data_IF_741627220281
#
_entry.id   IF_741627220281
#
_cell.length_a   1.000
_cell.length_b   1.000
_cell.length_c   1.000
_cell.angle_alpha   90.00
_cell.angle_beta   90.00
_cell.angle_gamma   90.00
#
_symmetry.space_group_name_H-M   'P 1'
#
loop_
_entity.id
_entity.type
_entity.pdbx_description
1 polymer ?
#
# COMPACT_ATOMS: atom_id res chain seq x y z
N UNK A 1 1.01 21.63 14.59
CA UNK A 1 2.44 20.95 14.75
C UNK A 1 2.42 19.31 14.07
N UNK A 2 3.28 19.81 12.85
CA UNK A 2 4.01 18.21 12.09
C UNK A 2 4.72 17.18 12.78
N UNK A 3 4.35 15.73 12.74
CA UNK A 3 5.33 14.92 13.00
C UNK A 3 5.85 13.67 12.05
N UNK A 4 7.47 13.29 12.07
CA UNK A 4 7.41 11.55 12.00
C UNK A 4 7.74 10.72 12.65
N UNK A 5 6.58 9.97 13.31
CA UNK A 5 6.64 9.09 14.32
C UNK A 5 6.93 7.73 13.65
N UNK A 6 7.26 7.12 15.01
CA UNK A 6 7.88 5.65 14.99
C UNK A 6 6.40 4.69 15.59
N UNK A 7 6.11 3.54 14.63
CA UNK A 7 5.11 2.80 14.68
C UNK A 7 5.11 1.94 16.65
N UNK A 8 4.01 2.45 17.33
CA UNK A 8 4.41 1.28 18.69
C UNK A 8 4.04 -0.05 18.08
N UNK A 9 5.19 -0.50 18.81
CA UNK A 9 5.53 -2.20 19.15
C UNK A 9 4.24 -2.87 19.56
N UNK A 10 3.66 -3.99 19.13
CA UNK A 10 2.27 -4.27 19.67
C UNK A 10 3.22 -5.28 20.94
N UNK A 11 4.14 -5.29 21.34
CA UNK A 11 4.63 -6.32 22.34
C UNK A 11 4.74 -4.89 23.86
N UNK A 12 5.13 -3.51 23.28
CA UNK A 12 4.93 -1.93 23.84
C UNK A 12 4.09 -1.47 24.30
N UNK A 13 2.51 -2.24 23.72
CA UNK A 13 1.52 -1.61 23.17
C UNK A 13 0.47 -2.39 23.83
N UNK A 14 0.21 -3.25 24.67
CA UNK A 14 -0.68 -4.14 24.45
C UNK A 14 -1.29 -5.27 24.02
N UNK A 15 -0.54 -5.77 23.17
CA UNK A 15 -0.15 -7.01 22.03
C UNK A 15 -1.13 -6.21 20.47
N UNK A 16 -0.74 -4.71 20.62
CA UNK A 16 -1.69 -4.15 19.42
C UNK A 16 -0.32 -2.76 18.70
N UNK A 17 -0.38 -3.08 17.55
CA UNK A 17 0.39 -2.01 16.75
C UNK A 17 -0.37 -0.29 16.02
N UNK A 18 0.40 0.30 16.83
CA UNK A 18 -0.04 2.39 16.73
C UNK A 18 0.86 2.53 15.67
N UNK A 19 0.31 3.88 14.68
CA UNK A 19 -0.81 3.60 14.03
C UNK A 19 -2.00 2.14 13.64
N UNK A 20 -3.29 2.95 14.26
CA UNK A 20 -3.78 1.92 13.60
C UNK A 20 -4.55 2.29 12.18
N UNK A 21 -4.08 1.59 10.69
CA UNK A 21 -3.61 2.37 9.51
C UNK A 21 -5.36 2.15 8.71
N UNK A 22 -6.08 1.07 9.37
CA UNK A 22 -7.74 0.76 8.59
C UNK A 22 -8.75 2.15 9.10
N UNK A 23 -8.37 2.57 9.76
CA UNK A 23 -9.40 3.24 10.87
C UNK A 23 -8.66 5.10 11.02
N UNK A 24 -7.77 4.88 10.46
CA UNK A 24 -6.67 6.32 10.28
C UNK A 24 -6.56 6.99 12.13
N UNK A 25 -6.52 6.67 13.10
CA UNK A 25 -6.19 6.61 14.14
C UNK A 25 -4.88 6.17 14.99
N UNK A 26 -4.74 7.01 15.79
CA UNK A 26 -3.29 6.92 16.61
C UNK A 26 -3.19 7.63 18.02
N UNK A 27 -3.01 6.63 18.91
CA UNK A 27 -3.19 6.62 20.14
C UNK A 27 -1.42 7.09 20.91
N UNK A 28 -1.59 7.95 22.07
CA UNK A 28 -0.58 8.22 22.82
C UNK A 28 -1.09 8.54 24.38
N UNK A 29 -0.30 7.56 25.06
CA UNK A 29 -0.82 7.75 26.63
C UNK A 29 0.39 7.78 27.14
N UNK A 30 1.63 8.18 26.88
CA UNK A 30 3.26 8.51 27.23
C UNK A 30 3.75 9.63 27.14
N UNK A 31 5.21 9.61 27.15
CA UNK A 31 5.52 10.81 27.43
C UNK A 31 5.61 12.05 25.98
N UNK A 32 4.84 11.49 24.75
CA UNK A 32 4.79 12.20 23.65
C UNK A 32 3.57 13.14 23.43
N UNK A 33 2.53 12.50 24.94
CA UNK A 33 0.88 12.97 24.77
C UNK A 33 0.49 14.74 24.93
N UNK A 34 1.43 15.00 25.55
CA UNK A 34 1.75 16.61 25.15
C UNK A 34 2.11 17.18 23.74
N UNK A 35 2.96 16.44 22.62
CA UNK A 35 3.22 16.52 21.69
C UNK A 35 1.83 16.65 21.03
N UNK A 36 1.46 15.32 21.07
CA UNK A 36 -0.03 14.99 20.05
C UNK A 36 -1.25 15.72 20.40
N UNK A 37 -1.19 16.35 22.08
CA UNK A 37 -2.45 17.27 22.13
C UNK A 37 -2.22 18.80 21.48
N UNK A 38 -0.74 19.21 21.13
CA UNK A 38 -0.42 20.93 20.02
C UNK A 38 -1.07 20.62 18.79
N UNK A 39 -1.16 19.09 18.74
CA UNK A 39 -1.96 18.71 16.89
C UNK A 39 -3.07 19.37 16.88
N UNK A 40 -2.85 19.67 15.60
CA UNK A 40 -4.47 20.94 15.14
C UNK A 40 -5.09 20.42 14.07
N UNK A 41 -6.52 20.40 13.87
CA UNK A 41 -6.80 20.38 12.25
C UNK A 41 -5.75 20.46 11.40
N UNK A 42 -5.46 19.93 10.23
CA UNK A 42 -4.81 20.33 9.04
C UNK A 42 -3.32 19.75 9.25
N UNK A 43 -2.65 19.28 10.53
CA UNK A 43 -1.07 19.01 10.71
C UNK A 43 -1.42 17.20 9.69
N UNK A 44 0.13 17.76 10.18
CA UNK A 44 0.48 15.72 9.46
C UNK A 44 1.24 15.39 10.57
N UNK A 45 0.53 13.92 10.34
CA UNK A 45 1.62 13.19 11.07
C UNK A 45 2.09 11.78 9.86
N UNK A 46 3.14 11.74 9.90
CA UNK A 46 4.06 10.58 9.08
C UNK A 46 4.04 9.40 10.32
N UNK A 47 3.94 8.32 9.82
CA UNK A 47 4.36 7.15 10.28
C UNK A 47 5.28 6.08 9.42
N UNK A 48 6.44 5.57 10.17
CA UNK A 48 7.28 4.82 9.65
C UNK A 48 7.43 3.52 10.65
N UNK A 49 7.70 2.45 10.25
CA UNK A 49 8.66 0.96 10.56
C UNK A 49 9.54 0.47 9.84
N UNK A 50 9.87 -0.26 10.80
CA UNK A 50 11.49 -0.95 10.06
C UNK A 50 10.82 -2.28 9.14
N UNK A 51 10.99 -2.54 7.95
CA UNK A 51 10.23 -3.38 7.18
C UNK A 51 11.59 -4.25 6.45
N UNK A 52 11.77 -5.61 6.47
CA UNK A 52 13.16 -6.35 6.17
C UNK A 52 14.98 -5.13 5.89
N UNK A 53 15.06 -4.60 7.44
CA UNK A 53 16.33 -4.19 7.55
C UNK A 53 16.27 -3.05 6.49
N UNK A 54 15.01 -2.19 6.54
CA UNK A 54 15.39 -0.83 6.49
C UNK A 54 14.40 -0.44 7.18
N UNK A 55 14.32 1.17 6.52
CA UNK A 55 13.12 2.23 7.62
C UNK A 55 11.98 2.55 6.20
N UNK A 56 10.95 2.85 6.51
CA UNK A 56 9.94 3.48 5.76
C UNK A 56 8.20 3.97 6.05
N UNK A 57 8.71 4.87 5.72
CA UNK A 57 7.05 5.70 5.87
C UNK A 57 6.26 5.16 5.09
N UNK A 58 5.33 4.59 5.71
CA UNK A 58 4.01 3.61 5.53
C UNK A 58 2.80 4.22 5.82
N UNK A 59 2.44 5.57 5.95
CA UNK A 59 1.05 6.38 6.01
C UNK A 59 1.61 7.81 6.39
N UNK A 60 0.74 8.23 6.32
CA UNK A 60 0.29 9.69 6.86
C UNK A 60 -1.05 10.32 7.05
N UNK A 61 -1.41 10.72 7.94
CA UNK A 61 -2.79 11.14 8.06
C UNK A 61 -2.40 12.86 8.67
N UNK A 62 -3.65 13.39 7.55
CA UNK A 62 -3.69 15.02 7.71
C UNK A 62 -5.28 14.53 9.01
N UNK A 63 -4.83 15.42 10.07
CA UNK A 63 -5.45 15.27 11.43
C UNK A 63 -6.35 16.45 11.03
N UNK A 64 -7.77 15.87 11.56
CA UNK A 64 -9.01 16.14 11.26
C UNK A 64 -9.35 16.34 13.03
N UNK A 65 -8.86 15.57 13.96
CA UNK A 65 -9.33 16.26 15.15
C UNK A 65 -8.03 15.62 16.06
N UNK A 66 -7.78 16.13 17.47
CA UNK A 66 -7.30 15.38 18.76
C UNK A 66 -7.94 15.58 19.79
N UNK A 67 -8.20 14.17 20.39
CA UNK A 67 -8.93 14.33 21.80
C UNK A 67 -8.67 13.72 22.79
N UNK A 68 -8.84 14.04 24.10
CA UNK A 68 -8.67 13.39 25.16
C UNK A 68 -9.73 12.10 25.21
N UNK A 69 -8.82 10.97 25.50
CA UNK A 69 -9.77 9.61 25.08
C UNK A 69 -11.01 9.54 26.53
N UNK A 70 -10.63 9.60 28.03
CA UNK A 70 -11.22 9.72 29.03
C UNK A 70 -12.65 10.84 28.90
N UNK A 71 -12.61 11.73 27.93
CA UNK A 71 -13.84 12.81 27.58
C UNK A 71 -14.74 12.12 26.70
N UNK A 72 -13.98 11.46 25.95
CA UNK A 72 -14.99 10.56 24.64
C UNK A 72 -15.41 9.42 25.22
N UNK A 73 -15.01 8.79 26.36
CA UNK A 73 -15.75 7.64 26.53
C UNK A 73 -17.54 7.52 26.56
N UNK A 74 -18.14 8.53 26.43
CA UNK A 74 -19.67 8.89 26.65
C UNK A 74 -20.45 8.57 24.96
N UNK A 75 -19.02 8.77 24.32
CA UNK A 75 -19.72 9.99 22.94
C UNK A 75 -19.69 8.20 22.28
N UNK A 76 -20.90 7.30 22.20
CA UNK A 76 -21.38 6.47 21.38
C UNK A 76 -21.35 6.34 19.94
N UNK A 77 -21.60 7.63 18.95
CA UNK A 77 -20.90 7.56 17.74
C UNK A 77 -19.30 7.48 17.59
N UNK A 78 -18.63 7.67 18.11
CA UNK A 78 -17.27 7.19 18.22
C UNK A 78 -16.87 6.05 18.74
N UNK A 79 -17.15 5.69 20.01
CA UNK A 79 -17.45 4.36 20.84
C UNK A 79 -17.81 2.98 20.01
N UNK A 80 -18.83 3.11 18.60
CA UNK A 80 -19.49 2.06 17.82
C UNK A 80 -18.71 2.32 16.46
N UNK A 81 -17.95 3.63 16.29
CA UNK A 81 -17.28 3.47 14.81
C UNK A 81 -15.82 2.74 14.82
N UNK A 82 -15.16 3.54 15.74
CA UNK A 82 -14.16 3.33 15.97
C UNK A 82 -13.23 1.96 16.45
N UNK A 83 -12.40 0.96 16.24
CA UNK A 83 -11.96 0.07 17.17
C UNK A 83 -10.48 0.10 17.77
N UNK A 84 -9.88 1.46 17.74
CA UNK A 84 -8.82 1.46 18.50
C UNK A 84 -8.40 1.14 19.86
N UNK A 85 -7.27 0.45 20.09
CA UNK A 85 -7.26 -0.22 22.12
C UNK A 85 -7.30 0.65 22.66
N UNK A 86 -6.99 1.96 22.43
CA UNK A 86 -6.64 3.16 23.45
C UNK A 86 -8.46 3.54 24.07
N UNK A 87 -9.07 3.49 22.70
CA UNK A 87 -11.04 3.50 22.86
C UNK A 87 -11.54 2.29 23.61
N UNK A 88 -10.59 1.10 23.82
CA UNK A 88 -11.47 0.06 24.37
C UNK A 88 -10.92 -0.15 25.87
N UNK A 89 -9.40 0.48 26.40
CA UNK A 89 -9.22 0.53 28.05
C UNK A 89 -10.67 0.57 28.74
N UNK A 90 -10.99 0.18 30.24
CA UNK A 90 -11.54 0.76 30.78
C UNK A 90 -10.45 2.44 31.61
N UNK A 91 -11.83 2.70 31.89
CA UNK A 91 -11.75 4.55 32.90
C UNK A 91 -10.30 4.18 33.66
N UNK A 92 -10.54 3.04 34.22
CA UNK A 92 -9.89 3.45 35.54
C UNK A 92 -7.55 3.21 34.86
N UNK A 93 -7.32 2.50 33.70
CA UNK A 93 -6.38 1.90 33.12
C UNK A 93 -5.84 3.25 32.45
N UNK A 94 -6.96 4.46 31.96
CA UNK A 94 -6.30 5.76 31.21
C UNK A 94 -6.11 6.65 32.17
N UNK A 95 -4.43 7.22 31.79
CA UNK A 95 -3.66 8.26 31.98
C UNK A 95 -4.89 9.45 31.77
N UNK A 96 -4.85 10.39 32.90
CA UNK A 96 -5.81 11.64 32.51
C UNK A 96 -5.19 12.23 31.21
N UNK A 97 -4.05 12.50 30.20
CA UNK A 97 -4.08 12.96 29.21
C UNK A 97 -4.10 12.32 28.02
N UNK A 98 -4.02 10.65 28.46
CA UNK A 98 -4.56 9.97 26.68
C UNK A 98 -5.23 10.59 26.24
N UNK A 99 -4.74 10.54 24.91
CA UNK A 99 -5.34 11.59 23.39
C UNK A 99 -5.01 10.29 22.70
N UNK A 100 -5.95 10.61 21.53
CA UNK A 100 -6.14 10.08 20.26
C UNK A 100 -6.39 10.77 19.04
N UNK A 101 -5.59 10.58 18.12
CA UNK A 101 -5.59 11.40 17.03
C UNK A 101 -6.62 11.05 15.95
N UNK A 102 -6.85 11.42 15.53
CA UNK A 102 -8.16 10.66 14.06
C UNK A 102 -7.62 11.74 13.24
N UNK A 103 -7.30 10.77 12.09
CA UNK A 103 -7.07 11.60 10.53
C UNK A 103 -7.97 11.70 10.01
N UNK A 104 -8.15 12.89 8.84
CA UNK A 104 -9.37 12.67 7.92
C UNK A 104 -9.27 11.75 6.85
N UNK A 105 -10.26 10.83 6.55
CA UNK A 105 -10.52 9.34 6.22
C UNK A 105 -10.28 9.84 4.53
N UNK A 106 -10.60 10.87 4.01
CA UNK A 106 -10.24 11.29 2.29
C UNK A 106 -8.54 12.18 1.74
N UNK A 107 -8.13 12.45 2.95
CA UNK A 107 -7.24 13.08 3.35
C UNK A 107 -5.56 12.66 3.27
N UNK A 108 -5.83 11.09 4.62
CA UNK A 108 -4.83 10.77 4.97
C UNK A 108 -4.77 9.40 3.99
N UNK A 109 -3.60 8.64 3.96
CA UNK A 109 -3.16 7.46 3.03
C UNK A 109 -2.24 6.59 3.73
N UNK A 110 -2.43 5.37 3.73
CA UNK A 110 -1.64 3.94 3.67
C UNK A 110 -1.09 4.54 2.43
N UNK A 111 0.07 4.00 2.38
CA UNK A 111 1.43 4.46 1.19
C UNK A 111 1.25 2.30 0.69
N UNK A 112 0.88 3.03 -0.47
CA UNK A 112 0.64 1.74 -1.88
C UNK A 112 2.12 1.25 -1.49
N UNK A 113 2.99 1.90 -2.01
CA UNK A 113 4.79 2.23 -2.15
C UNK A 113 5.24 2.59 -1.09
N UNK A 114 5.72 2.25 -0.13
CA UNK A 114 5.86 2.63 1.60
C UNK A 114 7.34 3.39 1.29
N UNK A 115 7.33 4.62 1.77
CA UNK A 115 8.89 5.80 0.86
C UNK A 115 9.91 4.96 2.02
N UNK A 116 11.17 4.60 1.30
CA UNK A 116 12.32 4.00 2.38
C UNK A 116 12.90 5.96 3.23
N UNK A 117 13.58 5.59 3.80
CA UNK A 117 14.10 6.58 4.57
C UNK A 117 15.50 6.35 4.78
N UNK A 118 15.97 6.81 3.62
CA UNK A 118 17.61 7.26 3.27
C UNK A 118 18.03 8.34 4.18
N UNK A 119 19.54 8.26 4.22
CA UNK A 119 20.47 9.25 4.78
C UNK A 119 20.53 10.72 3.86
N UNK A 120 19.91 10.67 2.93
CA UNK A 120 19.60 11.43 1.36
C UNK A 120 18.26 12.31 2.35
N UNK A 121 17.85 11.41 2.43
CA UNK A 121 16.19 12.35 2.98
C UNK A 121 16.08 13.11 3.69
N UNK A 122 16.61 12.24 4.81
CA UNK A 122 17.29 12.65 6.43
C UNK A 122 17.95 14.34 6.56
N UNK A 123 18.83 14.56 5.48
CA UNK A 123 19.84 15.25 5.42
C UNK A 123 18.81 16.39 4.61
N UNK A 124 18.00 15.90 3.90
CA UNK A 124 16.82 17.49 3.09
C UNK A 124 16.05 17.68 4.13
N UNK A 125 15.71 17.13 5.41
CA UNK A 125 14.53 17.48 6.03
C UNK A 125 15.31 19.18 7.09
N UNK A 126 14.45 19.83 7.48
CA UNK A 126 14.52 21.58 8.45
C UNK A 126 15.57 21.12 9.69
N UNK A 127 15.42 20.40 9.60
CA UNK A 127 16.16 19.47 10.64
C UNK A 127 17.01 18.33 10.61
N UNK A 128 18.22 17.78 10.04
CA UNK A 128 18.61 16.78 9.83
C UNK A 128 19.04 15.90 10.99
N UNK A 129 18.49 14.46 10.52
CA UNK A 129 19.38 13.49 11.55
C UNK A 129 20.65 13.33 11.78
N UNK A 130 21.21 13.08 12.94
CA UNK A 130 22.26 13.30 12.63
C UNK A 130 22.79 11.17 13.27
N UNK A 131 22.95 11.19 11.63
CA UNK A 131 23.57 9.42 11.88
C UNK A 131 24.79 9.01 12.72
N UNK A 132 25.05 8.31 13.71
CA UNK A 132 26.05 7.52 14.32
C UNK A 132 27.19 6.46 13.41
N UNK A 133 28.67 7.06 12.63
CA UNK A 133 28.71 6.35 11.80
C UNK A 133 29.10 4.85 12.12
N UNK A 134 29.15 4.45 13.52
CA UNK A 134 29.84 3.27 14.51
C UNK A 134 28.66 2.25 14.41
N UNK A 135 27.10 2.52 13.81
CA UNK A 135 26.22 1.68 14.02
C UNK A 135 26.10 1.17 12.59
N UNK A 136 25.49 0.16 12.39
CA UNK A 136 24.73 0.14 11.13
C UNK A 136 23.73 1.11 10.63
N UNK A 137 23.93 1.30 9.49
CA UNK A 137 22.91 2.09 8.87
C UNK A 137 21.48 2.45 9.17
N UNK A 138 21.15 1.01 9.48
CA UNK A 138 19.66 1.21 9.89
C UNK A 138 19.57 1.29 11.25
N UNK A 139 20.52 0.54 12.31
CA UNK A 139 20.43 1.43 13.66
C UNK A 139 21.10 2.35 13.75
N UNK A 140 21.83 3.52 13.00
CA UNK A 140 21.76 4.82 13.00
C UNK A 140 20.67 5.39 12.97
N UNK A 141 19.58 4.81 11.48
CA UNK A 141 18.57 5.58 11.07
C UNK A 141 17.56 5.26 12.57
N UNK A 142 17.34 4.21 13.01
CA UNK A 142 16.18 3.67 13.95
C UNK A 142 16.54 4.87 15.55
N UNK A 143 17.85 4.77 15.52
CA UNK A 143 18.39 5.72 16.87
C UNK A 143 17.62 7.47 16.34
N UNK A 144 18.30 7.18 15.71
CA UNK A 144 17.56 9.27 15.14
C UNK A 144 16.13 9.53 14.86
N UNK A 145 15.60 8.67 14.73
CA UNK A 145 14.11 8.57 14.71
C UNK A 145 13.24 7.57 15.82
N UNK A 146 13.93 7.48 17.15
CA UNK A 146 13.03 6.76 18.08
C UNK A 146 12.38 7.65 18.57
N UNK A 147 13.14 9.33 18.90
CA UNK A 147 12.13 10.50 19.15
C UNK A 147 11.15 10.63 17.90
N UNK A 148 10.15 11.37 18.33
CA UNK A 148 9.08 11.82 17.40
C UNK A 148 10.05 13.23 16.72
N UNK A 149 10.07 12.96 15.64
CA UNK A 149 10.54 14.21 14.55
C UNK A 149 9.91 15.15 14.17
N UNK A 150 10.05 16.56 14.78
CA UNK A 150 8.89 17.16 14.14
C UNK A 150 9.50 18.12 12.66
N UNK A 151 8.43 17.98 12.14
CA UNK A 151 8.62 18.81 10.64
C UNK A 151 7.75 19.78 10.68
N UNK A 152 8.67 21.00 9.80
CA UNK A 152 7.93 22.42 9.45
C UNK A 152 7.36 21.83 8.09
N UNK A 153 6.59 23.09 7.16
CA UNK A 153 5.52 23.30 6.54
C UNK A 153 6.65 22.78 5.23
N UNK A 154 8.10 23.14 4.92
CA UNK A 154 9.14 22.63 3.90
C UNK A 154 9.35 20.84 3.85
N UNK A 155 9.29 20.51 5.20
CA UNK A 155 9.20 19.24 5.22
C UNK A 155 8.16 18.56 4.79
N UNK A 156 6.79 19.02 5.06
CA UNK A 156 5.71 18.21 4.31
C UNK A 156 5.56 18.38 3.18
N UNK A 157 5.98 19.37 2.28
CA UNK A 157 5.93 19.38 1.25
C UNK A 157 6.84 18.23 0.32
N UNK A 158 8.12 18.53 0.63
CA UNK A 158 9.21 17.35 0.78
C UNK A 158 9.00 16.16 0.80
N UNK A 159 8.08 15.78 2.06
CA UNK A 159 7.77 14.32 1.90
C UNK A 159 6.76 13.72 1.05
N UNK A 160 5.45 15.24 0.96
CA UNK A 160 4.26 14.51 0.09
C UNK A 160 4.64 14.18 -1.51
N UNK A 161 5.65 15.24 -1.64
CA UNK A 161 6.00 15.40 -2.68
C UNK A 161 7.08 14.02 -3.33
N UNK A 162 8.08 13.80 -2.52
CA UNK A 162 8.67 12.08 -2.65
C UNK A 162 7.74 10.83 -2.44
N UNK A 163 6.44 11.29 -1.90
CA UNK A 163 5.84 10.04 -1.31
C UNK A 163 5.09 10.13 -2.96
N UNK A 164 4.50 11.08 -3.51
CA UNK A 164 3.88 10.63 -4.61
C UNK A 164 4.72 10.26 -6.11
N UNK A 165 6.01 11.08 -6.10
CA UNK A 165 6.72 10.48 -6.71
C UNK A 165 7.14 8.87 -7.11
N UNK A 166 7.67 8.61 -5.54
CA UNK A 166 7.41 6.91 -4.90
C UNK A 166 6.05 6.32 -5.35
N UNK A 167 5.26 6.87 -5.53
CA UNK A 167 4.05 5.69 -5.39
C UNK A 167 3.66 5.62 -7.43
N UNK A 168 3.89 6.98 -7.81
CA UNK A 168 3.62 6.91 -9.26
C UNK A 168 4.78 6.16 -9.84
N UNK A 169 6.37 6.17 -9.60
CA UNK A 169 6.60 4.62 -9.92
C UNK A 169 6.29 3.38 -9.64
N UNK A 170 5.84 2.97 -9.14
CA UNK A 170 5.64 2.00 -8.55
C UNK A 170 6.63 0.95 -8.00
N UNK A 171 6.57 -0.29 -7.80
CA UNK A 171 7.45 -1.39 -6.93
C UNK A 171 8.00 -1.63 -8.49
N UNK A 172 7.79 -2.12 -9.21
CA UNK A 172 8.04 -2.74 -10.88
C UNK A 172 8.28 -1.60 -11.58
N UNK A 173 9.74 -1.35 -11.77
CA UNK A 173 10.44 -0.31 -12.86
C UNK A 173 11.61 -1.42 -13.19
N UNK A 174 12.41 -0.51 -14.63
CA UNK A 174 13.07 -0.91 -15.23
C UNK A 174 14.46 -1.73 -14.34
N UNK A 175 14.53 -1.80 -12.76
CA UNK A 175 15.36 -1.72 -11.91
C UNK A 175 15.60 -3.24 -11.19
N UNK A 176 16.82 -3.64 -10.63
CA UNK A 176 17.30 -4.72 -10.62
C UNK A 176 16.04 -4.80 -8.57
N UNK A 177 15.60 -5.23 -8.39
CA UNK A 177 14.67 -5.35 -7.03
C UNK A 177 15.79 -6.54 -6.18
N UNK A 178 15.71 -5.81 -5.02
CA UNK A 178 16.19 -7.45 -3.86
C UNK A 178 15.30 -8.52 -3.68
N UNK A 179 15.85 -9.86 -3.46
CA UNK A 179 14.35 -10.50 -2.47
C UNK A 179 13.47 -9.82 -1.72
N UNK A 180 14.20 -8.70 -1.04
CA UNK A 180 13.16 -8.44 0.22
C UNK A 180 12.10 -7.35 -0.55
N UNK A 181 12.36 -6.51 -1.37
CA UNK A 181 11.42 -6.02 -2.33
C UNK A 181 10.64 -6.59 -3.15
N UNK A 182 10.86 -7.89 -3.67
CA UNK A 182 10.03 -8.84 -4.31
C UNK A 182 9.21 -9.55 -3.76
N UNK A 183 9.17 -9.82 -2.62
CA UNK A 183 8.30 -10.45 -1.71
C UNK A 183 7.38 -9.14 -1.51
N UNK A 184 7.50 -8.28 -1.62
CA UNK A 184 6.54 -7.13 -1.28
C UNK A 184 5.44 -6.59 -2.30
N UNK A 185 6.10 -7.10 -3.43
CA UNK A 185 5.65 -6.79 -4.85
C UNK A 185 3.98 -7.49 -4.52
N UNK A 186 3.18 -6.29 -4.79
CA UNK A 186 1.46 -6.98 -5.11
C UNK A 186 0.95 -6.91 -5.79
N UNK A 187 -0.14 -7.22 -6.40
CA UNK A 187 -0.75 -7.71 -7.89
C UNK A 187 -1.52 -6.58 -8.71
N UNK A 188 -1.61 -4.54 -7.93
CA UNK A 188 -2.02 -3.95 -8.65
C UNK A 188 -0.06 -3.33 -8.84
N UNK A 189 0.89 -3.61 -8.03
CA UNK A 189 2.25 -3.32 -9.02
C UNK A 189 2.53 -4.14 -10.09
N UNK A 190 2.00 -5.75 -10.86
CA UNK A 190 2.27 -5.70 -11.50
C UNK A 190 1.75 -5.60 -12.65
N UNK A 191 0.56 -5.05 -12.07
CA UNK A 191 -0.52 -4.65 -13.37
C UNK A 191 -0.49 -3.16 -13.99
N UNK A 192 0.37 -2.08 -12.70
CA UNK A 192 0.86 -1.08 -12.96
C UNK A 192 1.41 -0.80 -13.99
N UNK A 193 2.63 -1.90 -13.96
CA UNK A 193 3.73 -2.27 -14.86
C UNK A 193 3.22 -2.75 -16.40
N UNK A 194 2.46 -3.63 -16.49
CA UNK A 194 1.72 -4.14 -17.72
C UNK A 194 1.10 -2.77 -18.22
N UNK A 195 0.32 -1.97 -17.38
CA UNK A 195 -0.26 -0.33 -18.00
C UNK A 195 0.80 0.10 -18.64
N UNK A 196 1.96 0.15 -17.85
CA UNK A 196 3.01 1.04 -18.45
C UNK A 196 3.82 0.43 -19.49
N UNK A 197 3.79 -0.87 -19.74
CA UNK A 197 4.36 -1.69 -20.40
C UNK A 197 3.67 -2.88 -21.28
N UNK A 198 2.77 -2.49 -21.88
CA UNK A 198 1.68 -3.69 -22.30
C UNK A 198 2.29 -4.36 -23.25
N UNK A 199 3.48 -4.08 -24.41
CA UNK A 199 4.01 -4.62 -24.97
C UNK A 199 4.93 -5.98 -24.40
N UNK A 200 5.10 -6.02 -23.41
CA UNK A 200 5.82 -7.13 -22.57
C UNK A 200 4.48 -8.46 -22.28
N UNK A 201 3.36 -7.99 -22.77
CA UNK A 201 2.69 -9.40 -23.42
C UNK A 201 2.17 -9.78 -24.15
N UNK A 202 2.62 -8.57 -25.69
CA UNK A 202 2.70 -8.38 -26.66
C UNK A 202 3.16 -7.19 -27.29
N UNK A 203 3.39 -6.80 -28.44
CA UNK A 203 4.10 -5.96 -28.97
C UNK A 203 3.26 -5.12 -29.65
N UNK A 204 2.02 -5.55 -29.77
CA UNK A 204 0.91 -5.04 -30.10
C UNK A 204 -0.10 -4.77 -29.46
N UNK A 205 0.02 -5.22 -28.34
CA UNK A 205 -0.89 -4.81 -27.45
C UNK A 205 -1.39 -2.87 -26.88
N UNK A 206 -2.29 -2.25 -26.69
CA UNK A 206 -2.48 -1.15 -26.23
C UNK A 206 -3.47 -1.52 -25.05
N UNK A 207 -3.55 -0.77 -23.95
CA UNK A 207 -4.57 -0.30 -23.17
C UNK A 207 -6.02 0.30 -23.57
N UNK A 208 -7.10 -0.66 -22.96
CA UNK A 208 -7.81 0.13 -23.68
C UNK A 208 -9.03 0.83 -21.97
N UNK A 209 -8.76 -0.61 -21.07
CA UNK A 209 -9.48 0.02 -20.13
C UNK A 209 -8.68 -0.40 -18.96
N UNK A 210 -8.81 -0.08 -18.02
CA UNK A 210 -7.81 -0.65 -16.46
C UNK A 210 -9.10 -0.91 -15.33
N UNK A 211 -8.80 -1.33 -14.60
CA UNK A 211 -10.01 -1.40 -13.37
C UNK A 211 -11.50 -1.27 -13.76
N UNK A 212 -12.10 -1.61 -14.80
CA UNK A 212 -13.39 -1.71 -15.25
C UNK A 212 -14.47 -2.25 -14.19
N UNK A 213 -15.22 -1.79 -13.97
CA UNK A 213 -16.06 -2.21 -13.19
C UNK A 213 -17.34 -2.47 -13.56
N UNK A 214 -18.11 -3.66 -13.74
CA UNK A 214 -19.49 -4.41 -14.47
C UNK A 214 -20.39 -4.25 -13.90
N UNK A 215 -21.64 -4.44 -14.30
CA UNK A 215 -22.93 -4.51 -13.73
C UNK A 215 -23.13 -5.30 -11.92
N UNK A 216 -22.39 -6.57 -12.08
CA UNK A 216 -22.41 -7.30 -11.18
C UNK A 216 -21.25 -6.49 -9.96
N UNK A 217 -20.97 -5.35 -9.62
CA UNK A 217 -20.06 -5.20 -9.08
C UNK A 217 -18.27 -5.71 -9.04
N UNK A 218 -18.46 -6.36 -10.21
CA UNK A 218 -17.15 -7.03 -10.69
C UNK A 218 -15.66 -6.57 -11.36
N UNK A 219 -14.58 -6.45 -10.59
CA UNK A 219 -13.77 -5.44 -11.66
C UNK A 219 -12.62 -6.05 -12.23
N UNK A 220 -12.38 -6.05 -13.68
CA UNK A 220 -11.80 -6.11 -14.45
C UNK A 220 -10.45 -5.43 -14.47
N UNK A 221 -9.15 -6.14 -14.24
CA UNK A 221 -7.80 -6.10 -13.45
C UNK A 221 -7.57 -5.02 -15.34
N UNK A 222 -7.26 -5.80 -15.98
CA UNK A 222 -6.74 -5.04 -17.93
C UNK A 222 -7.60 -5.35 -18.96
N UNK A 223 -8.10 -4.71 -19.51
CA UNK A 223 -8.52 -4.79 -20.98
C UNK A 223 -7.63 -4.29 -21.80
N UNK A 224 -7.16 -5.27 -22.50
CA UNK A 224 -6.06 -4.06 -24.02
C UNK A 224 -6.75 -4.55 -25.19
N UNK A 225 -6.51 -3.83 -26.47
CA UNK A 225 -6.48 -4.17 -27.75
C UNK A 225 -5.72 -4.77 -28.53
N UNK A 226 -6.17 -5.51 -29.32
CA UNK A 226 -5.00 -5.84 -30.23
C UNK A 226 -4.86 -5.08 -31.60
N UNK A 227 -4.01 -4.00 -31.94
CA UNK A 227 -3.90 -3.76 -33.04
C UNK A 227 -3.86 -3.99 -34.30
N UNK A 228 -3.60 -5.33 -34.44
CA UNK A 228 -3.54 -6.12 -35.77
C UNK A 228 -4.99 -6.64 -36.17
N UNK A 229 -5.49 -7.21 -34.92
CA UNK A 229 -6.82 -8.10 -35.85
C UNK A 229 -8.10 -7.26 -34.69
N UNK A 230 -8.32 -6.47 -34.62
CA UNK A 230 -9.01 -5.71 -33.66
C UNK A 230 -9.68 -6.48 -32.64
N UNK A 231 -8.94 -7.49 -32.14
CA UNK A 231 -9.56 -8.42 -30.56
C UNK A 231 -9.19 -7.75 -29.43
N UNK A 232 -10.34 -8.03 -28.56
CA UNK A 232 -9.65 -7.85 -27.04
C UNK A 232 -9.57 -8.71 -26.16
N UNK A 233 -8.54 -8.13 -25.54
CA UNK A 233 -7.68 -9.04 -24.52
C UNK A 233 -7.78 -8.59 -22.99
N UNK A 234 -8.70 -9.60 -22.43
CA UNK A 234 -9.10 -9.24 -20.76
C UNK A 234 -7.98 -10.36 -20.03
N UNK A 235 -7.30 -9.38 -19.36
CA UNK A 235 -5.71 -9.89 -18.60
C UNK A 235 -6.58 -9.64 -17.11
N UNK A 236 -6.07 -11.00 -16.34
CA UNK A 236 -6.78 -11.52 -14.87
C UNK A 236 -4.86 -11.20 -14.36
N UNK A 237 -4.85 -10.72 -13.15
CA UNK A 237 -3.78 -10.98 -12.77
C UNK A 237 -3.62 -11.16 -11.06
N UNK A 238 -2.10 -12.56 -10.89
CA UNK A 238 -2.39 -12.74 -9.59
C UNK A 238 -1.01 -12.95 -9.15
N UNK A 239 -0.52 -12.16 -7.56
CA UNK A 239 0.98 -12.65 -7.11
C UNK A 239 1.22 -14.11 -7.15
N UNK A 240 0.43 -14.81 -7.03
CA UNK A 240 0.97 -16.61 -6.56
C UNK A 240 0.92 -17.07 -8.53
N UNK A 241 0.49 -18.54 -7.92
CA UNK A 241 0.63 -19.74 -8.90
C UNK A 241 -1.08 -19.15 -9.64
N UNK A 242 -1.37 -19.33 -10.40
CA UNK A 242 -2.53 -19.73 -11.03
C UNK A 242 -3.58 -20.70 -11.01
N UNK A 243 -4.44 -20.39 -10.07
CA UNK A 243 -5.53 -21.09 -9.59
C UNK A 243 -7.42 -21.58 -10.39
N UNK A 244 -7.96 -22.20 -9.98
CA UNK A 244 -9.13 -22.26 -10.42
C UNK A 244 -10.23 -21.30 -10.58
N UNK A 245 -9.95 -20.69 -9.10
CA UNK A 245 -10.41 -18.88 -9.15
C UNK A 245 -10.31 -18.11 -10.35
N UNK A 246 -8.29 -17.97 -10.68
CA UNK A 246 -8.56 -17.27 -11.49
C UNK A 246 -8.81 -17.27 -12.96
N UNK A 247 -9.30 -18.67 -13.10
CA UNK A 247 -9.55 -19.46 -14.62
C UNK A 247 -11.00 -19.24 -14.46
N UNK A 248 -11.57 -19.38 -13.28
CA UNK A 248 -13.06 -18.96 -13.39
C UNK A 248 -13.74 -17.12 -13.21
N UNK A 249 -12.42 -16.49 -12.70
CA UNK A 249 -12.18 -15.25 -13.14
C UNK A 249 -12.45 -14.33 -14.46
N UNK A 250 -11.29 -14.93 -15.15
CA UNK A 250 -11.69 -14.50 -16.60
C UNK A 250 -12.52 -15.03 -17.19
N UNK A 251 -13.09 -15.95 -17.21
CA UNK A 251 -14.07 -16.93 -18.33
C UNK A 251 -15.79 -15.82 -17.85
N UNK A 252 -15.82 -15.33 -16.71
CA UNK A 252 -16.54 -14.80 -16.01
C UNK A 252 -16.46 -12.95 -16.90
N UNK A 253 -15.25 -12.46 -16.66
CA UNK A 253 -14.88 -11.27 -17.81
C UNK A 253 -14.54 -11.11 -19.30
N UNK A 254 -14.76 -12.19 -19.75
CA UNK A 254 -14.47 -12.32 -21.25
C UNK A 254 -15.90 -12.67 -21.28
N UNK A 255 -16.98 -13.20 -20.68
CA UNK A 255 -18.79 -13.28 -21.08
C UNK A 255 -19.44 -11.81 -20.64
N UNK A 256 -18.54 -10.56 -19.58
CA UNK A 256 -19.17 -9.62 -19.31
C UNK A 256 -18.74 -8.84 -20.44
N UNK A 257 -17.64 -8.83 -20.53
CA UNK A 257 -17.09 -8.05 -22.21
C UNK A 257 -17.86 -8.49 -23.21
N UNK A 258 -18.63 -9.49 -23.80
CA UNK A 258 -19.09 -9.59 -25.08
C UNK A 258 -20.77 -8.90 -24.72
N UNK A 259 -21.24 -9.19 -23.44
CA UNK A 259 -22.50 -8.81 -23.19
C UNK A 259 -22.81 -7.30 -23.04
N UNK A 260 -21.81 -6.96 -22.04
CA UNK A 260 -22.68 -5.34 -21.56
C UNK A 260 -21.13 -4.40 -22.67
N UNK A 261 -19.76 -4.54 -22.79
CA UNK A 261 -19.21 -3.81 -23.83
C UNK A 261 -19.58 -4.03 -24.86
N UNK A 262 -20.17 -4.59 -25.84
CA UNK A 262 -20.43 -5.83 -27.07
C UNK A 262 -19.37 -5.75 -27.71
N UNK A 263 -18.57 -6.69 -27.11
CA UNK A 263 -17.33 -6.64 -28.31
C UNK A 263 -17.33 -8.35 -28.51
N UNK A 264 -16.88 -8.35 -29.83
CA UNK A 264 -17.11 -9.32 -30.50
C UNK A 264 -16.45 -10.41 -30.45
N UNK A 265 -15.41 -10.60 -30.40
CA UNK A 265 -13.90 -11.14 -30.51
C UNK A 265 -13.15 -10.78 -29.18
N UNK A 266 -13.18 -11.72 -27.89
CA UNK A 266 -12.69 -11.80 -26.68
C UNK A 266 -12.05 -12.84 -26.28
N UNK A 267 -10.51 -12.77 -26.20
CA UNK A 267 -9.21 -13.51 -25.20
C UNK A 267 -9.38 -13.36 -24.35
N UNK A 268 -8.28 -14.21 -23.69
CA UNK A 268 -7.75 -14.04 -22.04
C UNK A 268 -6.79 -14.38 -21.93
N UNK A 269 -6.00 -13.31 -20.85
CA UNK A 269 -4.24 -13.72 -20.70
C UNK A 269 -4.37 -14.14 -19.03
N UNK A 270 -3.86 -14.85 -18.35
CA UNK A 270 -4.04 -14.54 -16.81
C UNK A 270 -2.43 -14.99 -16.89
N UNK A 271 -2.06 -13.65 -15.91
CA UNK A 271 -0.81 -13.74 -15.37
C UNK A 271 -0.59 -13.81 -14.02
N UNK A 272 0.49 -14.93 -13.58
CA UNK A 272 1.30 -15.49 -12.69
C UNK A 272 2.49 -15.81 -12.05
N UNK A 273 2.90 -16.69 -11.12
CA UNK A 273 4.23 -17.14 -10.97
C UNK A 273 4.41 -18.25 -11.30
N UNK A 274 3.39 -18.96 -12.29
CA UNK A 274 3.30 -20.19 -12.62
C UNK A 274 1.68 -20.77 -12.86
N UNK A 275 1.23 -22.13 -12.80
CA UNK A 275 -0.01 -22.77 -12.75
C UNK A 275 0.28 -23.35 -11.31
N UNK A 276 -0.60 -23.82 -10.65
CA UNK A 276 -0.92 -24.49 -9.59
C UNK A 276 -1.06 -25.95 -10.13
N UNK A 277 -0.45 -26.96 -9.63
CA UNK A 277 -0.26 -28.43 -10.13
C UNK A 277 -1.09 -29.19 -10.50
N UNK A 278 -2.17 -29.24 -9.44
CA UNK A 278 -3.90 -29.61 -9.53
C UNK A 278 -4.13 -29.08 -10.78
N UNK A 279 -3.89 -27.87 -11.54
CA UNK A 279 -4.87 -27.10 -12.45
C UNK A 279 -4.12 -27.22 -14.28
N UNK A 280 -2.83 -27.75 -14.35
CA UNK A 280 -2.55 -27.54 -15.28
C UNK A 280 -3.45 -28.07 -16.32
N UNK A 281 -4.50 -29.11 -16.39
CA UNK A 281 -5.46 -29.50 -17.75
C UNK A 281 -6.57 -28.87 -17.98
N UNK A 282 -7.17 -28.05 -16.66
CA UNK A 282 -7.94 -27.21 -16.82
C UNK A 282 -7.47 -26.15 -17.85
N UNK A 283 -6.45 -25.62 -17.09
CA UNK A 283 -5.68 -24.59 -18.12
C UNK A 283 -5.15 -24.81 -19.74
N UNK A 284 -4.84 -26.38 -19.58
CA UNK A 284 -4.80 -26.41 -21.24
C UNK A 284 -5.93 -26.79 -21.79
N UNK A 285 -6.94 -26.96 -21.13
CA UNK A 285 -8.74 -26.84 -21.98
C UNK A 285 -8.47 -25.31 -22.48
N UNK A 286 -8.35 -24.64 -21.76
CA UNK A 286 -8.86 -22.78 -21.67
C UNK A 286 -8.12 -22.59 -22.50
N UNK A 287 -6.64 -22.92 -23.33
CA UNK A 287 -5.90 -22.53 -24.10
C UNK A 287 -6.52 -22.52 -25.61
N UNK A 288 -7.45 -23.91 -25.52
CA UNK A 288 -8.36 -23.91 -26.66
C UNK A 288 -9.45 -23.17 -26.94
N UNK A 289 -10.23 -22.55 -25.42
CA UNK A 289 -11.02 -21.13 -25.40
C UNK A 289 -10.35 -20.11 -25.81
N UNK A 290 -9.44 -19.90 -26.42
CA UNK A 290 -8.69 -18.49 -26.10
C UNK A 290 -7.77 -17.81 -24.83
N UNK A 291 -7.80 -18.88 -24.13
CA UNK A 291 -7.27 -18.02 -22.53
C UNK A 291 -5.75 -18.81 -22.51
N UNK A 292 -5.02 -18.13 -22.57
CA UNK A 292 -3.01 -18.01 -22.40
C UNK A 292 -2.86 -17.54 -20.94
N UNK A 293 -1.70 -18.40 -20.88
CA UNK A 293 -0.68 -18.08 -19.22
C UNK A 293 0.08 -16.97 -20.23
N UNK A 294 0.40 -16.70 -18.63
CA UNK A 294 2.01 -15.49 -18.90
C UNK A 294 2.65 -15.59 -17.76
N UNK A 295 3.90 -16.08 -17.36
CA UNK A 295 4.44 -16.12 -16.13
C UNK A 295 5.15 -15.24 -15.76
N UNK A 296 5.56 -15.02 -14.62
CA UNK A 296 6.61 -13.72 -14.52
C UNK A 296 7.66 -14.51 -13.07
N UNK A 297 8.78 -14.51 -13.43
CA UNK A 297 9.67 -14.54 -12.22
C UNK A 297 10.71 -13.79 -11.90
N UNK A 298 11.94 -14.46 -11.08
CA UNK A 298 12.69 -13.40 -10.66
C UNK A 298 14.12 -13.63 -11.65
N UNK A 299 14.32 -12.62 -11.74
CA UNK A 299 16.03 -12.57 -12.70
C UNK A 299 16.83 -12.91 -11.37
N UNK A 300 18.24 -13.86 -11.66
CA UNK A 300 19.21 -13.57 -10.70
C UNK A 300 20.19 -12.80 -11.79
N UNK A 301 21.32 -11.67 -10.65
CA UNK A 301 22.13 -11.43 -11.32
C UNK A 301 23.05 -11.65 -9.99
N UNK A 302 24.34 -11.53 -10.27
CA UNK A 302 25.47 -11.13 -9.12
C UNK A 302 25.82 -10.18 -9.62
N UNK A 303 26.07 -9.32 -8.86
CA UNK A 303 26.80 -8.11 -9.17
C UNK A 303 28.06 -8.25 -8.15
#
# INVERSE_FOLDING_TARGET
MNYLIGYKDAERNFGHEDPMLTEYTYGESGANTDKLQKVQKGDFLFFHKTIHNKRYITAYYLVEEVLIVKDIKQNRLIMNKYDNPHLKKEIQQLTPSECIAFGNPIQSKVLQVPLEITPELLSKLSRPANLNPNQSLLSAISSALRTWKELNPSDINLLLDLIEQNESKGRLTNRVLTAEEVFQILERDIEKFIISNPSILDVNYKIEKSQHIFSDESRLDLLLRDTTNNEFIVVEIKKGPIDRNALNQIKHYIKLCKKELKLNTVKGILVGSGIAPSFEDDINKAKRDGITVRNYGWGFTIN
#
